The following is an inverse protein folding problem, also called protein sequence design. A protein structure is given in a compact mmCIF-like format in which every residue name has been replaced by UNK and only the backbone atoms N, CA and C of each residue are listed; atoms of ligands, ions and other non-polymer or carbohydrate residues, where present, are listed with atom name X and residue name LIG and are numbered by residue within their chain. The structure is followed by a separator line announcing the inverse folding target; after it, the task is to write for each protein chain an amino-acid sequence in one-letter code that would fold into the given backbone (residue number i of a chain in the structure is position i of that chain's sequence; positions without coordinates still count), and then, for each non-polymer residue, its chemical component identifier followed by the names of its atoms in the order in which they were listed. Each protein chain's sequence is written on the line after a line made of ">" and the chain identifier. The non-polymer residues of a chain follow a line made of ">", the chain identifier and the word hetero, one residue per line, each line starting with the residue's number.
data_IF_299700004225
#
_entry.id   IF_299700004225
#
_cell.length_a   1.000
_cell.length_b   1.000
_cell.length_c   1.000
_cell.angle_alpha   90.00
_cell.angle_beta   90.00
_cell.angle_gamma   90.00
#
_symmetry.space_group_name_H-M   'P 1'
#
loop_
_entity.id
_entity.type
_entity.pdbx_description
1 polymer ?
#
# COMPACT_ATOMS: atom_id res chain seq x y z
N UNK A 1 -37.29 -2.48 -2.80
CA UNK A 1 -36.78 -2.63 -4.10
C UNK A 1 -35.32 -2.05 -3.44
N UNK A 2 -34.57 -2.88 -3.36
CA UNK A 2 -33.30 -2.32 -2.51
C UNK A 2 -32.14 -2.16 -3.76
N UNK A 3 -31.63 -0.85 -3.44
CA UNK A 3 -30.92 -0.01 -4.39
C UNK A 3 -29.57 -0.71 -4.20
N UNK A 4 -28.63 -2.03 -4.86
CA UNK A 4 -27.50 -1.99 -4.59
C UNK A 4 -26.56 -1.13 -5.36
N UNK A 5 -25.99 -0.55 -5.00
CA UNK A 5 -24.65 -0.09 -5.56
C UNK A 5 -23.94 -0.77 -6.28
N UNK A 6 -24.22 -1.01 -7.71
CA UNK A 6 -22.89 -1.87 -8.24
C UNK A 6 -22.06 -1.62 -8.12
N UNK A 7 -20.92 -1.42 -7.05
CA UNK A 7 -19.47 -1.51 -6.74
C UNK A 7 -18.68 -2.90 -6.90
N UNK A 8 -17.70 -2.95 -7.41
CA UNK A 8 -16.83 -3.62 -7.05
C UNK A 8 -15.65 -3.54 -6.41
N UNK A 9 -15.84 -3.84 -5.28
CA UNK A 9 -15.06 -3.69 -4.07
C UNK A 9 -13.71 -4.91 -3.96
N UNK A 10 -12.39 -4.22 -3.86
CA UNK A 10 -11.40 -5.05 -3.58
C UNK A 10 -10.97 -4.16 -2.46
N UNK A 11 -11.50 -5.68 -1.24
CA UNK A 11 -10.24 -5.49 0.11
C UNK A 11 -8.86 -6.29 0.11
N UNK A 12 -8.19 -5.54 -0.02
CA UNK A 12 -6.64 -5.95 0.08
C UNK A 12 -6.49 -6.13 2.04
N UNK A 13 -6.27 -6.73 2.19
CA UNK A 13 -6.45 -7.77 3.46
C UNK A 13 -5.13 -8.24 4.20
N UNK A 14 -4.19 -7.86 2.84
CA UNK A 14 -2.97 -8.41 3.23
C UNK A 14 -1.72 -7.58 4.33
N UNK A 15 -0.84 -8.15 4.60
CA UNK A 15 0.08 -7.16 5.24
C UNK A 15 0.47 -5.60 4.39
N UNK A 16 0.45 -5.34 5.36
CA UNK A 16 0.89 -4.28 4.52
C UNK A 16 1.94 -4.23 4.27
N UNK A 17 2.52 -3.18 3.39
CA UNK A 17 4.50 -3.11 2.68
C UNK A 17 4.93 -2.50 3.19
N UNK A 18 6.03 -2.14 4.00
CA UNK A 18 7.08 -0.96 4.45
C UNK A 18 7.75 -0.87 3.38
N UNK A 19 8.07 0.07 3.40
CA UNK A 19 9.05 0.56 1.92
C UNK A 19 10.52 0.82 2.45
N UNK A 20 11.51 0.31 2.56
CA UNK A 20 12.81 1.00 2.73
C UNK A 20 14.16 0.87 2.11
N UNK A 21 14.78 1.80 2.63
CA UNK A 21 16.72 1.74 2.23
C UNK A 21 17.27 1.89 3.42
N UNK A 22 18.51 0.58 3.56
CA UNK A 22 18.84 0.41 4.75
C UNK A 22 18.71 1.52 5.43
N UNK A 23 19.00 1.10 7.27
CA UNK A 23 19.62 -0.41 7.97
C UNK A 23 18.46 -1.46 7.88
N UNK A 24 17.28 -0.99 8.03
CA UNK A 24 15.90 -1.74 8.10
C UNK A 24 15.89 -3.07 7.14
N UNK A 25 16.40 -2.90 6.23
CA UNK A 25 16.47 -4.04 5.12
C UNK A 25 16.54 -5.08 5.45
N UNK A 26 17.93 -4.79 6.48
CA UNK A 26 18.12 -6.55 7.22
C UNK A 26 16.89 -7.25 8.01
N UNK A 27 16.17 -7.05 8.29
CA UNK A 27 14.85 -7.60 9.05
C UNK A 27 13.72 -7.98 7.56
N UNK A 28 13.49 -8.96 8.48
CA UNK A 28 12.27 -10.10 7.62
C UNK A 28 10.69 -8.93 7.47
N UNK A 29 10.80 -8.71 8.86
CA UNK A 29 9.38 -8.01 8.96
C UNK A 29 9.68 -7.22 10.15
N UNK A 30 8.76 -6.04 9.51
CA UNK A 30 9.20 -4.67 10.15
C UNK A 30 7.88 -4.36 11.23
N UNK A 31 8.49 -3.68 12.64
CA UNK A 31 6.98 -3.93 13.15
C UNK A 31 6.92 -2.09 13.78
N UNK A 32 6.35 -1.48 14.28
CA UNK A 32 6.18 -0.01 14.38
C UNK A 32 7.27 0.69 15.33
N UNK A 33 7.83 -0.21 16.09
CA UNK A 33 9.38 0.24 17.03
C UNK A 33 10.16 0.37 15.91
N UNK A 34 10.50 -0.39 14.56
CA UNK A 34 11.58 0.13 14.06
C UNK A 34 11.82 1.66 12.96
N UNK A 35 10.53 2.21 13.30
CA UNK A 35 9.81 3.01 12.30
C UNK A 35 10.44 4.46 13.52
N UNK A 36 10.98 4.43 14.92
CA UNK A 36 11.16 4.87 16.25
C UNK A 36 11.85 6.12 15.46
N UNK A 37 12.49 7.45 15.58
CA UNK A 37 13.29 7.85 15.29
C UNK A 37 13.74 8.29 13.78
N UNK A 38 13.22 7.61 12.96
CA UNK A 38 13.28 7.14 11.33
C UNK A 38 12.98 8.34 10.47
N UNK A 39 13.81 8.42 9.47
CA UNK A 39 13.38 9.66 8.87
C UNK A 39 12.10 9.18 7.98
N UNK A 40 11.30 9.71 8.18
CA UNK A 40 10.04 9.19 8.00
C UNK A 40 9.25 10.19 6.47
N UNK A 41 8.76 9.46 5.73
CA UNK A 41 7.99 10.39 4.01
C UNK A 41 6.93 9.75 4.27
N UNK A 42 6.20 10.93 4.21
CA UNK A 42 4.53 10.50 3.91
C UNK A 42 3.61 11.02 3.29
N UNK A 43 2.79 10.30 2.93
CA UNK A 43 1.43 10.85 2.33
C UNK A 43 1.16 11.96 3.06
N UNK A 44 0.05 13.00 2.00
CA UNK A 44 -0.49 14.13 3.10
C UNK A 44 -1.58 13.50 4.18
N UNK A 45 -1.84 14.42 4.85
CA UNK A 45 -2.70 14.42 6.09
C UNK A 45 -3.75 14.14 5.89
N UNK A 46 -4.52 14.43 4.75
CA UNK A 46 -5.60 14.17 3.83
C UNK A 46 -5.90 12.77 3.36
N UNK A 47 -4.49 11.79 3.51
CA UNK A 47 -5.36 10.42 2.87
C UNK A 47 -5.67 9.78 3.70
N UNK A 48 -6.47 9.11 3.88
CA UNK A 48 -6.76 7.94 4.56
C UNK A 48 -6.07 7.04 5.53
N UNK A 49 -4.93 6.38 4.17
CA UNK A 49 -4.29 5.38 4.52
C UNK A 49 -3.50 5.91 5.58
N UNK A 50 -2.67 7.28 5.65
CA UNK A 50 -2.37 7.95 6.16
C UNK A 50 -2.62 8.13 8.07
N UNK A 51 -4.18 8.07 7.62
CA UNK A 51 -4.12 8.79 9.20
C UNK A 51 -4.54 7.59 9.84
N UNK A 52 -5.33 6.01 9.29
CA UNK A 52 -5.07 5.06 9.64
C UNK A 52 -3.05 5.04 10.38
N UNK A 53 -2.03 5.00 9.61
CA UNK A 53 -1.27 5.05 9.96
C UNK A 53 -0.72 5.66 10.89
N UNK A 54 -0.94 6.84 11.00
CA UNK A 54 -0.52 7.97 12.37
C UNK A 54 -1.27 7.10 13.37
N UNK A 55 -2.40 6.89 13.00
CA UNK A 55 -3.09 6.02 14.80
C UNK A 55 -2.30 5.24 15.17
N UNK A 56 -2.23 4.10 14.50
CA UNK A 56 -1.00 3.07 14.60
C UNK A 56 -0.07 3.52 15.45
N UNK A 57 0.80 4.30 14.93
CA UNK A 57 2.08 4.90 14.93
C UNK A 57 2.08 5.52 16.76
N UNK A 58 0.63 5.97 16.74
CA UNK A 58 0.24 6.69 17.62
C UNK A 58 0.22 5.21 19.42
N UNK A 59 -1.04 4.78 18.56
CA UNK A 59 -0.79 3.28 20.02
C UNK A 59 -0.09 3.19 20.26
N UNK A 60 0.99 2.60 19.28
CA UNK A 60 2.54 2.09 19.88
C UNK A 60 3.50 3.27 20.20
N UNK A 61 2.84 4.20 20.16
CA UNK A 61 4.40 5.21 21.00
C UNK A 61 5.09 5.52 20.07
N UNK A 62 5.10 5.01 19.26
CA UNK A 62 6.24 5.32 17.99
C UNK A 62 6.37 7.18 17.71
N UNK A 63 7.70 7.78 17.55
CA UNK A 63 7.34 9.28 17.07
C UNK A 63 8.45 8.87 16.04
N UNK A 64 8.16 8.71 14.61
CA UNK A 64 8.56 9.13 13.54
C UNK A 64 9.38 10.55 13.45
N UNK A 65 10.30 10.82 12.17
CA UNK A 65 10.86 12.01 12.03
C UNK A 65 9.98 12.43 10.75
N UNK A 66 9.23 13.20 10.51
CA UNK A 66 8.69 13.56 9.93
C UNK A 66 9.11 14.15 8.34
N UNK A 67 9.89 14.00 7.56
CA UNK A 67 10.93 14.86 6.74
C UNK A 67 10.13 15.61 5.59
N UNK A 68 9.34 14.59 4.73
CA UNK A 68 8.50 14.86 3.52
C UNK A 68 7.23 14.52 3.91
N UNK A 69 6.20 15.30 3.23
CA UNK A 69 4.70 15.01 2.84
C UNK A 69 3.99 15.18 1.11
N UNK A 70 3.40 14.30 0.99
CA UNK A 70 3.54 14.23 -0.43
C UNK A 70 1.99 13.74 -0.66
N UNK A 71 1.62 13.88 -2.14
CA UNK A 71 0.33 13.26 -2.29
C UNK A 71 -0.05 11.78 -2.91
N UNK A 72 1.48 11.47 -3.31
CA UNK A 72 1.51 10.50 -4.50
C UNK A 72 2.59 9.68 -3.57
N UNK A 73 1.78 8.43 -3.76
CA UNK A 73 2.34 7.36 -2.94
C UNK A 73 3.92 7.30 -4.16
N UNK A 74 3.57 7.25 -5.29
CA UNK A 74 4.81 6.80 -6.47
C UNK A 74 5.83 7.76 -5.82
N UNK A 75 5.57 8.73 -5.66
CA UNK A 75 7.21 9.77 -5.21
C UNK A 75 7.42 9.65 -3.90
N UNK A 76 6.38 8.92 -2.89
CA UNK A 76 6.70 8.50 -1.44
C UNK A 76 8.01 6.95 -2.05
N UNK A 77 7.41 5.82 -2.68
CA UNK A 77 8.78 5.09 -3.25
C UNK A 77 10.24 6.22 -4.04
N UNK A 78 9.39 6.77 -4.90
CA UNK A 78 11.09 7.29 -5.10
C UNK A 78 11.69 8.13 -4.68
N UNK A 79 11.51 8.31 -3.40
CA UNK A 79 12.15 9.72 -2.48
C UNK A 79 12.79 8.43 -1.43
N UNK A 80 11.93 7.48 -1.07
CA UNK A 80 12.99 6.24 -0.78
C UNK A 80 13.67 5.51 -1.26
N UNK A 81 13.93 4.96 -2.38
CA UNK A 81 14.89 4.25 -3.16
C UNK A 81 15.97 5.33 -3.28
N UNK A 82 15.76 7.02 -2.97
CA UNK A 82 17.14 7.74 -3.28
C UNK A 82 17.47 7.86 -1.83
N UNK A 83 17.44 7.18 -0.64
CA UNK A 83 17.34 7.19 0.46
C UNK A 83 17.19 8.13 1.12
N UNK A 84 15.94 8.83 1.19
CA UNK A 84 16.25 9.94 1.54
C UNK A 84 15.20 9.84 3.03
N UNK A 85 14.28 8.53 3.60
CA UNK A 85 14.27 8.12 4.44
C UNK A 85 13.43 7.08 4.39
N UNK A 86 12.39 6.02 5.32
CA UNK A 86 11.70 5.68 4.68
C UNK A 86 10.43 5.40 5.13
N UNK A 87 8.99 4.51 4.65
CA UNK A 87 7.97 4.69 4.50
C UNK A 87 7.08 3.20 4.89
N UNK A 88 5.61 3.57 5.22
CA UNK A 88 4.65 2.53 4.78
C UNK A 88 3.56 2.82 3.70
N UNK A 89 3.59 1.95 2.82
CA UNK A 89 2.88 2.22 1.78
C UNK A 89 2.02 1.29 1.12
N UNK A 90 0.60 1.54 0.86
CA UNK A 90 0.11 0.46 0.06
C UNK A 90 0.68 -1.05 -0.48
N UNK A 91 0.45 -2.16 -0.38
CA UNK A 91 1.00 -2.96 -0.99
C UNK A 91 1.02 -2.81 -2.55
N UNK A 92 0.03 -2.53 -3.07
CA UNK A 92 0.15 -2.10 -5.02
C UNK A 92 1.34 -1.55 -5.17
N UNK A 93 1.04 -0.30 -4.49
CA UNK A 93 2.35 0.62 -4.61
C UNK A 93 3.56 0.26 -4.63
N UNK A 94 3.70 -0.81 -3.59
CA UNK A 94 4.94 -1.75 -2.92
C UNK A 94 5.45 -2.55 -4.20
N UNK A 95 4.61 -3.35 -4.35
CA UNK A 95 4.63 -3.86 -5.79
C UNK A 95 5.13 -3.43 -7.20
N UNK A 96 4.48 -2.33 -7.49
CA UNK A 96 5.20 -1.67 -8.73
C UNK A 96 6.94 -1.00 -8.83
N UNK A 97 6.77 -1.03 -7.61
CA UNK A 97 8.16 0.06 -7.43
C UNK A 97 9.05 -1.17 -6.78
N UNK A 98 8.89 -2.17 -5.96
CA UNK A 98 10.13 -3.41 -5.70
C UNK A 98 10.92 -3.89 -7.40
N UNK A 99 10.38 -4.05 -8.07
CA UNK A 99 10.80 -4.40 -9.71
C UNK A 99 12.09 -3.32 -9.79
N UNK A 100 12.39 -1.86 -9.23
CA UNK A 100 12.96 -0.87 -9.59
C UNK A 100 13.73 -1.16 -8.85
N UNK A 101 13.93 -2.04 -7.90
CA UNK A 101 15.14 -1.93 -6.72
C UNK A 101 14.89 -1.48 -5.37
N UNK A 102 13.89 -1.25 -5.65
CA UNK A 102 13.24 -0.74 -4.08
C UNK A 102 12.77 -1.46 -3.03
N UNK A 103 13.50 -1.97 -1.70
CA UNK A 103 13.27 -2.58 -0.74
C UNK A 103 11.96 -2.63 -0.02
N UNK A 104 11.29 -4.20 0.19
CA UNK A 104 10.04 -3.86 0.32
C UNK A 104 9.88 -4.92 1.03
N UNK A 105 9.51 -4.72 3.03
CA UNK A 105 9.72 -5.81 3.57
C UNK A 105 7.45 -5.67 4.40
N UNK A 106 7.40 -6.75 4.83
CA UNK A 106 6.33 -6.71 5.29
C UNK A 106 6.27 -6.25 6.91
N UNK A 107 5.10 -5.32 6.65
CA UNK A 107 4.80 -4.84 8.01
C UNK A 107 3.87 -5.41 8.76
N UNK A 108 4.03 -6.22 10.36
CA UNK A 108 3.55 -6.77 11.17
C UNK A 108 2.31 -6.39 11.33
N UNK A 109 1.34 -5.21 11.00
CA UNK A 109 0.28 -4.87 11.22
C UNK A 109 -0.26 -4.46 10.00
N UNK A 110 -1.22 -5.16 9.76
CA UNK A 110 -2.23 -5.35 8.37
C UNK A 110 -3.15 -4.07 8.66
N UNK A 111 -2.75 -2.86 7.85
CA UNK A 111 -3.53 -1.46 7.30
C UNK A 111 -4.18 -1.67 5.90
N UNK A 112 -5.85 -1.92 6.36
CA UNK A 112 -6.46 -2.57 5.74
C UNK A 112 -6.45 -1.28 4.30
N UNK A 113 -6.49 -2.14 3.06
CA UNK A 113 -6.59 -0.81 1.85
C UNK A 113 -7.36 -1.55 1.05
N UNK A 114 -8.58 -0.67 0.68
CA UNK A 114 -9.47 -1.41 -0.12
C UNK A 114 -9.74 -0.62 -1.84
N UNK A 115 -9.42 -0.84 -3.04
CA UNK A 115 -9.13 -0.26 -4.28
C UNK A 115 -10.93 -0.86 -4.94
N UNK A 116 -11.60 0.46 -5.36
CA UNK A 116 -13.07 0.23 -5.60
C UNK A 116 -13.12 0.82 -6.64
N UNK A 117 -14.46 -0.39 -7.96
CA UNK A 117 -14.58 0.29 -8.96
C UNK A 117 -15.82 0.54 -8.83
N UNK A 118 -16.32 2.18 -9.25
CA UNK A 118 -17.56 2.66 -9.01
C UNK A 118 -18.37 2.44 -10.50
N UNK A 119 -19.27 2.57 -10.61
CA UNK A 119 -19.96 2.69 -11.86
C UNK A 119 -20.98 3.50 -11.36
N UNK A 120 -21.84 3.99 -12.32
CA UNK A 120 -22.21 4.93 -12.22
C UNK A 120 -24.19 4.02 -12.31
N UNK A 121 -25.13 4.36 -11.48
CA UNK A 121 -26.54 3.65 -11.84
C UNK A 121 -27.06 3.96 -12.47
N UNK A 122 -27.40 5.43 -12.97
CA UNK A 122 -28.63 5.68 -14.20
C UNK A 122 -27.89 6.08 -15.84
N UNK A 123 -26.31 5.06 -15.94
CA UNK A 123 -26.21 4.78 -17.17
C UNK A 123 -25.63 3.67 -17.61
N UNK A 124 -26.46 3.40 -18.96
CA UNK A 124 -26.48 1.57 -19.42
C UNK A 124 -24.98 1.38 -19.27
N UNK A 125 -24.61 0.16 -19.07
CA UNK A 125 -22.90 -0.36 -19.21
C UNK A 125 -23.00 -0.39 -20.58
N UNK A 126 -21.69 0.36 -21.14
CA UNK A 126 -21.39 0.03 -22.69
C UNK A 126 -20.74 -1.54 -22.61
N UNK A 127 -20.83 -2.24 -23.54
CA UNK A 127 -20.15 -3.80 -23.44
C UNK A 127 -18.43 -3.78 -23.33
N UNK A 128 -18.15 -1.98 -23.76
CA UNK A 128 -16.25 -1.98 -24.12
C UNK A 128 -16.25 -1.85 -22.03
N UNK A 129 -17.23 -1.08 -21.06
CA UNK A 129 -17.21 -0.96 -19.98
C UNK A 129 -17.68 -2.40 -19.10
N UNK A 130 -18.28 -3.13 -19.55
CA UNK A 130 -18.41 -4.22 -19.07
C UNK A 130 -17.38 -5.05 -19.45
N UNK A 131 -16.88 -5.40 -20.49
CA UNK A 131 -15.27 -5.94 -20.72
C UNK A 131 -14.05 -5.58 -19.75
N UNK A 132 -14.47 -4.23 -19.99
CA UNK A 132 -12.96 -4.13 -19.06
C UNK A 132 -13.16 -4.42 -17.39
N UNK A 133 -14.66 -4.22 -16.97
CA UNK A 133 -14.67 -4.66 -15.71
C UNK A 133 -14.52 -5.99 -15.54
N UNK A 134 -14.83 -6.93 -16.32
CA UNK A 134 -14.93 -8.47 -16.36
C UNK A 134 -13.49 -8.54 -16.27
N UNK A 135 -12.39 -8.14 -16.80
CA UNK A 135 -11.62 -8.50 -17.26
C UNK A 135 -10.08 -8.14 -16.24
N UNK A 136 -10.52 -6.67 -15.43
CA UNK A 136 -10.32 -5.88 -13.97
C UNK A 136 -10.22 -7.23 -13.13
N UNK A 137 -11.62 -7.45 -13.09
CA UNK A 137 -11.81 -8.99 -12.11
C UNK A 137 -10.78 -10.04 -11.83
N UNK A 138 -10.88 -10.46 -13.24
CA UNK A 138 -10.02 -11.39 -13.97
C UNK A 138 -8.42 -11.37 -13.43
N UNK A 139 -8.06 -10.21 -13.30
CA UNK A 139 -6.94 -10.39 -13.36
C UNK A 139 -6.19 -9.79 -11.65
N UNK A 140 -7.41 -9.74 -10.56
CA UNK A 140 -7.43 -9.35 -9.20
C UNK A 140 -6.26 -10.31 -8.42
N UNK A 141 -6.67 -11.73 -8.90
CA UNK A 141 -6.13 -13.20 -8.01
C UNK A 141 -4.65 -13.25 -8.63
N UNK A 142 -4.47 -12.91 -9.66
CA UNK A 142 -3.03 -12.83 -10.31
C UNK A 142 -2.25 -11.76 -9.31
N UNK A 143 -3.00 -10.59 -8.86
CA UNK A 143 -2.32 -9.59 -8.38
C UNK A 143 -1.84 -10.19 -6.66
N UNK A 144 -3.03 -10.36 -6.66
CA UNK A 144 -2.75 -10.86 -5.20
C UNK A 144 -1.96 -12.13 -5.10
N UNK A 145 -1.78 -13.05 -5.70
CA UNK A 145 -0.22 -13.96 -5.89
C UNK A 145 0.76 -13.24 -6.11
N UNK A 146 1.05 -12.84 -7.11
CA UNK A 146 1.90 -11.50 -7.11
C UNK A 146 2.28 -10.51 -5.81
N UNK A 147 1.71 -9.67 -4.98
CA UNK A 147 1.92 -9.30 -3.79
C UNK A 147 2.11 -10.45 -2.62
N UNK A 148 1.63 -11.54 -2.41
CA UNK A 148 1.76 -12.71 -1.69
C UNK A 148 3.45 -13.07 -1.85
N UNK A 149 3.78 -13.27 -3.18
CA UNK A 149 5.02 -13.61 -3.67
C UNK A 149 6.02 -12.69 -2.87
N UNK A 150 6.18 -11.30 -3.45
CA UNK A 150 6.77 -10.21 -2.98
C UNK A 150 6.99 -10.31 -1.18
N UNK A 151 6.39 -10.12 -0.87
CA UNK A 151 6.31 -10.44 0.76
C UNK A 151 6.58 -11.41 1.37
N UNK A 152 6.56 -12.33 0.20
CA UNK A 152 6.95 -14.32 0.85
C UNK A 152 8.45 -14.17 0.60
N UNK A 153 8.94 -14.04 -0.86
CA UNK A 153 10.47 -13.63 -0.94
C UNK A 153 11.26 -12.39 0.07
N UNK A 154 10.84 -11.65 0.62
CA UNK A 154 11.04 -11.01 1.80
C UNK A 154 11.43 -11.79 2.73
N UNK A 155 11.14 -12.67 3.43
CA UNK A 155 11.42 -14.00 4.15
C UNK A 155 12.17 -14.69 4.14
N UNK A 156 12.59 -14.93 2.61
CA UNK A 156 13.78 -16.21 2.32
C UNK A 156 14.94 -15.96 2.24
N UNK A 157 15.66 -14.96 2.24
CA UNK A 157 16.90 -13.92 1.69
C UNK A 157 17.30 -13.45 3.32
#
# INVERSE_FOLDING_TARGET
>A
MSLIPSYLSLTCKTASAAVILNPLAVKKVLTPDDFHGENYISLSRTDSYRQLLDQLFTENQVKRRMIVETHSAASVCAMVRAGVGVSVVNPLTALDYAASGLVVRRFSIAVPFTVSLIRPLHRPSSALVQAFSEHLQAGLPKLVTSLDAILSSATTA
#
